data_IF_927527218454
#
_entry.id   IF_927527218454
#
_cell.length_a   1.000
_cell.length_b   1.000
_cell.length_c   1.000
_cell.angle_alpha   90.00
_cell.angle_beta   90.00
_cell.angle_gamma   90.00
#
_symmetry.space_group_name_H-M   'P 1'
#
loop_
_entity.id
_entity.type
_entity.pdbx_description
1 polymer ?
#
# COMPACT_ATOMS: atom_id res chain seq x y z
N UNK A 1 7.39 -6.27 8.31
CA UNK A 1 6.11 -5.98 9.14
C UNK A 1 5.80 -7.35 8.83
N UNK A 2 4.67 -7.63 9.82
CA UNK A 2 4.03 -8.40 9.61
C UNK A 2 2.45 -8.79 9.86
N UNK A 3 1.77 -9.15 9.18
CA UNK A 3 0.55 -9.12 8.39
C UNK A 3 -0.55 -8.98 9.61
N UNK A 4 -0.43 -8.88 10.90
CA UNK A 4 -1.00 -8.49 12.74
C UNK A 4 -0.84 -6.98 13.10
N UNK A 5 0.63 -6.68 12.49
CA UNK A 5 0.55 -5.27 12.06
C UNK A 5 0.00 -4.27 11.97
N UNK A 6 -0.06 -4.94 10.28
CA UNK A 6 -0.77 -3.91 9.27
C UNK A 6 -2.18 -4.30 9.35
N UNK A 7 -2.70 -5.26 10.03
CA UNK A 7 -4.29 -5.15 10.81
C UNK A 7 -4.94 -3.95 11.46
N UNK A 8 -3.55 -3.74 12.30
CA UNK A 8 -3.58 -2.56 13.36
C UNK A 8 -4.01 -1.16 12.45
N UNK A 9 -2.39 -1.41 11.71
CA UNK A 9 -2.96 0.01 10.53
C UNK A 9 -4.05 0.52 9.74
N UNK A 10 -4.74 -0.86 9.27
CA UNK A 10 -5.61 -1.03 8.57
C UNK A 10 -6.79 -0.27 9.05
N UNK A 11 -6.91 -0.78 10.76
CA UNK A 11 -8.16 -0.29 12.01
C UNK A 11 -7.38 1.09 12.01
N UNK A 12 -6.56 2.09 12.18
CA UNK A 12 -6.52 3.31 12.15
C UNK A 12 -6.79 3.87 11.29
N UNK A 13 -6.38 3.70 9.61
CA UNK A 13 -7.36 3.90 8.80
C UNK A 13 -8.41 4.01 8.55
N UNK A 14 -9.45 3.62 9.25
CA UNK A 14 -10.65 3.61 9.25
C UNK A 14 -11.66 4.56 10.57
N UNK A 15 -10.28 5.05 11.42
CA UNK A 15 -10.72 6.33 12.24
C UNK A 15 -9.98 7.86 11.87
N UNK A 16 -9.32 7.25 10.54
CA UNK A 16 -8.58 8.74 10.05
C UNK A 16 -9.60 9.79 9.51
N UNK A 17 -9.48 10.81 10.05
CA UNK A 17 -10.18 12.07 9.11
C UNK A 17 -9.70 12.32 8.02
N UNK A 18 -8.44 11.95 6.98
CA UNK A 18 -8.43 11.91 6.13
C UNK A 18 -8.94 10.55 4.93
N UNK A 19 -9.62 10.11 4.97
CA UNK A 19 -10.76 9.23 4.31
C UNK A 19 -10.39 9.07 2.54
N UNK A 20 -10.25 10.64 1.66
CA UNK A 20 -10.26 10.02 0.66
C UNK A 20 -8.57 10.00 0.33
N UNK A 21 -7.69 10.48 1.40
CA UNK A 21 -6.47 9.92 0.72
C UNK A 21 -6.34 8.15 1.80
N UNK A 22 -6.87 7.59 2.76
CA UNK A 22 -6.84 6.44 2.93
C UNK A 22 -7.22 6.00 1.56
N UNK A 23 -8.62 6.13 1.18
CA UNK A 23 -9.10 5.63 0.05
C UNK A 23 -8.07 5.51 -1.16
N UNK A 24 -7.66 6.21 -1.76
CA UNK A 24 -6.51 6.43 -2.81
C UNK A 24 -4.92 5.58 -2.41
N UNK A 25 -5.05 5.82 -1.04
CA UNK A 25 -3.75 4.34 -0.77
C UNK A 25 -4.26 3.25 -0.78
N UNK A 26 -5.36 2.77 -0.77
CA UNK A 26 -5.87 0.97 -0.77
C UNK A 26 -5.69 0.78 -2.02
N UNK A 27 -6.55 1.73 -2.83
CA UNK A 27 -6.78 1.58 -4.75
C UNK A 27 -5.31 1.62 -4.88
N UNK A 28 -3.99 2.19 -4.27
CA UNK A 28 -3.21 1.95 -5.39
C UNK A 28 -2.50 0.75 -4.89
N UNK A 29 -2.86 0.28 -3.42
CA UNK A 29 -2.53 -1.13 -2.94
C UNK A 29 -2.87 -1.78 -3.46
N UNK A 30 -4.03 -1.83 -3.63
CA UNK A 30 -4.71 -3.11 -4.46
C UNK A 30 -4.13 -2.91 -5.77
N UNK A 31 -4.28 -2.32 -6.72
CA UNK A 31 -3.58 -1.99 -8.69
C UNK A 31 -1.80 -2.69 -8.72
N UNK A 32 -1.26 -2.29 -7.40
CA UNK A 32 -0.10 -2.76 -7.50
C UNK A 32 0.24 -4.57 -6.86
N UNK A 33 -0.34 -4.19 -6.14
CA UNK A 33 -0.62 -5.48 -5.68
C UNK A 33 -0.92 -6.98 -6.49
N UNK A 34 -1.74 -6.26 -6.95
CA UNK A 34 -2.55 -7.44 -8.30
C UNK A 34 -1.67 -7.46 -9.62
N UNK A 35 -0.62 -6.50 -10.31
CA UNK A 35 0.29 -6.49 -11.02
C UNK A 35 1.21 -6.90 -10.52
N UNK A 36 1.39 -6.88 -8.82
CA UNK A 36 2.76 -7.73 -8.48
C UNK A 36 2.83 -9.26 -8.90
N UNK A 37 1.42 -10.16 -8.64
CA UNK A 37 0.96 -11.29 -8.76
C UNK A 37 0.68 -11.88 -9.89
N UNK A 38 0.31 -10.95 -11.14
CA UNK A 38 0.07 -11.19 -12.45
C UNK A 38 1.58 -11.28 -12.93
N UNK A 39 2.48 -10.36 -12.86
CA UNK A 39 3.81 -10.33 -13.02
C UNK A 39 4.55 -11.94 -12.56
N UNK A 40 4.59 -12.27 -11.66
CA UNK A 40 4.59 -13.44 -11.09
C UNK A 40 4.28 -15.07 -12.01
N UNK A 41 3.07 -14.56 -12.48
CA UNK A 41 2.55 -15.87 -12.58
C UNK A 41 2.35 -15.78 -14.16
N UNK A 42 2.76 -14.36 -14.74
CA UNK A 42 3.08 -14.40 -16.31
C UNK A 42 4.32 -15.07 -17.08
N UNK A 43 4.29 -14.98 -18.62
CA UNK A 43 5.65 -15.60 -18.90
C UNK A 43 6.83 -14.19 -19.03
N UNK A 44 8.09 -14.37 -19.97
CA UNK A 44 8.51 -13.44 -19.96
C UNK A 44 8.58 -12.48 -21.26
N UNK A 45 7.12 -12.69 -22.10
CA UNK A 45 6.78 -11.63 -22.67
C UNK A 45 5.87 -10.79 -22.06
N UNK A 46 4.66 -11.41 -21.32
CA UNK A 46 3.98 -10.66 -20.59
C UNK A 46 4.43 -9.94 -19.58
N UNK A 47 5.19 -10.39 -19.46
CA UNK A 47 6.54 -9.49 -17.92
C UNK A 47 6.82 -8.34 -18.04
N UNK A 48 7.20 -8.07 -19.37
CA UNK A 48 8.03 -6.93 -20.02
C UNK A 48 6.76 -5.63 -20.38
N UNK A 49 5.64 -5.96 -20.76
CA UNK A 49 4.72 -5.50 -20.47
C UNK A 49 3.81 -4.89 -19.37
N UNK A 50 3.75 -5.71 -18.19
CA UNK A 50 3.17 -5.44 -17.05
C UNK A 50 4.23 -4.72 -16.54
N UNK A 51 5.69 -4.51 -16.87
CA UNK A 51 6.85 -3.82 -15.94
C UNK A 51 6.43 -2.85 -15.91
N UNK A 52 6.35 -1.95 -16.27
CA UNK A 52 6.33 -0.09 -16.65
C UNK A 52 4.82 0.10 -16.08
N UNK A 53 3.80 -0.36 -16.30
CA UNK A 53 2.83 -0.43 -15.03
C UNK A 53 2.84 -0.87 -13.86
N UNK A 54 3.20 -1.82 -13.26
CA UNK A 54 3.99 -2.16 -12.17
C UNK A 54 4.97 -0.82 -11.40
N UNK A 55 5.63 -0.61 -12.49
CA UNK A 55 6.56 0.12 -11.68
C UNK A 55 5.46 1.56 -11.05
N UNK A 56 4.96 2.21 -12.21
CA UNK A 56 3.83 3.59 -12.07
C UNK A 56 2.93 3.45 -10.59
N UNK A 57 2.27 1.88 -10.34
CA UNK A 57 1.35 1.96 -9.70
C UNK A 57 2.24 1.71 -8.26
N UNK A 58 3.53 1.23 -8.15
CA UNK A 58 4.42 1.43 -6.63
C UNK A 58 4.75 2.71 -6.63
N UNK A 59 4.89 3.73 -7.36
CA UNK A 59 5.32 4.85 -7.31
C UNK A 59 4.15 5.78 -6.92
N UNK A 60 2.98 5.27 -7.41
CA UNK A 60 1.75 6.07 -6.93
C UNK A 60 1.42 5.67 -5.75
N UNK A 61 1.71 4.34 -5.10
CA UNK A 61 1.36 3.85 -3.91
C UNK A 61 2.64 4.78 -2.82
N UNK A 62 3.64 4.59 -3.17
CA UNK A 62 4.46 5.74 -2.04
C UNK A 62 4.38 6.61 -1.94
N UNK A 63 3.91 7.83 -2.83
CA UNK A 63 3.44 8.80 -3.01
C UNK A 63 2.24 9.04 -2.27
N UNK A 64 1.08 8.25 -2.41
CA UNK A 64 0.16 8.08 -1.62
C UNK A 64 0.26 7.82 -0.19
N UNK A 65 1.17 7.06 0.46
CA UNK A 65 1.91 6.82 1.79
C UNK A 65 2.49 8.10 2.20
N UNK A 66 3.32 8.73 1.42
CA UNK A 66 4.13 9.98 1.85
C UNK A 66 2.79 10.61 2.03
N UNK A 67 1.43 11.12 1.30
CA UNK A 67 0.58 12.14 1.18
C UNK A 67 -0.10 11.92 2.59
N UNK A 68 -0.72 10.69 2.55
CA UNK A 68 -1.18 10.19 4.20
C UNK A 68 -0.42 10.82 5.15
N UNK A 69 0.14 10.26 5.47
CA UNK A 69 1.30 10.00 6.90
C UNK A 69 1.84 12.03 6.71
N UNK A 70 1.78 12.55 5.93
CA UNK A 70 1.99 14.55 6.03
C UNK A 70 1.05 14.84 6.26
N UNK A 71 -0.14 14.23 6.19
CA UNK A 71 -1.41 14.83 6.22
C UNK A 71 -2.10 14.33 7.66
N UNK A 72 -1.96 13.03 8.10
CA UNK A 72 -2.32 12.71 9.28
C UNK A 72 -1.39 13.12 10.37
N UNK A 73 -0.59 13.38 10.30
CA UNK A 73 0.64 14.23 10.86
C UNK A 73 0.56 15.75 11.40
N UNK A 74 0.39 16.45 10.33
CA UNK A 74 -0.15 17.63 10.28
C UNK A 74 -1.79 18.30 11.28
N UNK A 75 -2.56 16.94 10.98
CA UNK A 75 -4.02 16.81 11.41
C UNK A 75 -3.77 16.31 12.97
N UNK A 76 -2.64 15.69 13.54
CA UNK A 76 -2.65 15.41 14.53
C UNK A 76 -2.61 14.10 15.18
N UNK A 77 -3.10 13.38 14.26
CA UNK A 77 -3.27 11.60 14.20
C UNK A 77 -1.51 11.30 13.85
N UNK A 78 -1.41 9.58 14.42
CA UNK A 78 -0.49 9.16 14.25
C UNK A 78 -0.44 8.67 12.90
N UNK A 79 1.03 8.95 12.75
CA UNK A 79 1.70 8.62 11.46
C UNK A 79 3.25 7.65 11.30
N UNK A 80 2.90 7.11 12.59
CA UNK A 80 4.52 6.36 12.54
C UNK A 80 4.45 4.97 12.03
N UNK A 81 3.32 4.62 11.33
CA UNK A 81 3.39 3.49 10.66
C UNK A 81 4.15 3.64 9.50
N UNK A 82 4.18 4.83 9.03
CA UNK A 82 4.77 5.13 7.53
C UNK A 82 6.51 5.14 8.12
N UNK A 83 7.18 5.71 8.91
CA UNK A 83 8.45 5.67 9.49
C UNK A 83 8.93 3.88 9.76
N UNK A 84 7.70 3.17 11.01
CA UNK A 84 7.93 1.85 10.87
C UNK A 84 8.06 0.89 9.00
N UNK A 85 7.66 1.29 8.47
CA UNK A 85 8.03 0.45 6.83
C UNK A 85 9.39 0.82 6.51
N UNK A 86 9.90 2.39 6.55
CA UNK A 86 10.88 2.93 6.65
C UNK A 86 10.97 3.19 4.35
N UNK A 87 12.48 3.58 4.05
CA UNK A 87 12.68 3.88 2.96
C UNK A 87 12.85 3.03 1.90
N UNK A 88 13.03 1.70 2.14
CA UNK A 88 13.17 1.10 1.07
C UNK A 88 12.11 0.77 0.12
N UNK A 89 11.83 0.19 -1.39
CA UNK A 89 11.29 0.16 -1.93
C UNK A 89 10.47 -1.36 -1.64
N UNK A 90 11.39 -2.15 -1.48
CA UNK A 90 10.96 -3.40 -1.06
C UNK A 90 9.84 -3.38 -0.47
N UNK A 91 10.45 -2.86 0.91
CA UNK A 91 9.52 -2.81 2.46
C UNK A 91 8.68 -2.06 1.96
N UNK A 92 8.02 -1.38 1.16
CA UNK A 92 6.88 -0.67 0.98
C UNK A 92 6.37 -1.53 0.38
N UNK A 93 6.68 -2.04 -0.48
CA UNK A 93 5.71 -3.22 -1.64
C UNK A 93 5.45 -3.82 -0.92
N UNK A 94 6.06 -4.57 0.07
CA UNK A 94 5.49 -5.69 0.81
C UNK A 94 4.69 -5.27 1.82
N UNK A 95 4.74 -4.05 2.35
CA UNK A 95 3.43 -3.45 3.17
C UNK A 95 2.29 -3.30 1.88
N UNK A 96 2.07 -3.23 1.10
CA UNK A 96 1.56 -3.12 0.03
C UNK A 96 0.64 -4.78 -0.12
N UNK A 97 1.25 -5.51 -0.44
CA UNK A 97 0.35 -7.25 -0.33
C UNK A 97 -0.03 -7.26 1.27
N UNK A 98 0.82 -7.22 2.39
CA UNK A 98 0.43 -6.84 3.46
C UNK A 98 -1.17 -6.47 3.76
N UNK A 99 -1.19 -4.71 3.07
CA UNK A 99 -2.44 -4.16 3.43
C UNK A 99 -3.29 -4.60 2.59
N UNK A 100 -3.87 -5.53 1.54
CA UNK A 100 -4.28 -5.89 0.79
C UNK A 100 -5.06 -7.07 1.08
N UNK A 101 -3.90 -7.90 1.49
CA UNK A 101 -3.99 -9.19 2.86
C UNK A 101 -4.82 -9.04 3.83
N UNK A 102 -4.73 -7.93 4.83
CA UNK A 102 -6.16 -7.50 5.85
C UNK A 102 -6.96 -6.94 4.94
N UNK A 103 -6.87 -6.25 4.38
CA UNK A 103 -8.09 -5.81 3.58
C UNK A 103 -9.27 -7.11 3.09
N UNK A 104 -8.39 -8.01 2.39
CA UNK A 104 -9.35 -9.32 2.26
C UNK A 104 -9.81 -10.11 2.93
N UNK A 105 -8.81 -10.29 3.97
CA UNK A 105 -9.49 -11.14 5.53
C UNK A 105 -10.86 -10.12 5.84
N UNK A 106 -10.82 -8.67 5.76
CA UNK A 106 -11.76 -8.15 6.92
C UNK A 106 -13.08 -8.01 5.50
N UNK A 107 -12.68 -8.25 4.60
CA UNK A 107 -14.10 -8.41 3.83
C UNK A 107 -14.85 -10.08 3.36
N UNK A 108 -14.32 -10.71 4.57
CA UNK A 108 -15.22 -12.00 4.42
C UNK A 108 -16.03 -12.01 5.33
#
# INVERSE_FOLDING_TARGET
>A
MELQEVQLIYEDFQTSNFQPLVKSLQKYALKYTRLRVEWLLSDLETRKEIDEERTFAHNAFISSCDALARNMKAGGEDSNWRVKIGSDRKDIGDFAVLLVAAMGIKAR
#
